data_IF_601006112337
#
_entry.id   IF_601006112337
#
_cell.length_a   1.000
_cell.length_b   1.000
_cell.length_c   1.000
_cell.angle_alpha   90.00
_cell.angle_beta   90.00
_cell.angle_gamma   90.00
#
_symmetry.space_group_name_H-M   'P 1'
#
loop_
_entity.id
_entity.type
_entity.pdbx_description
1 polymer ?
#
# COMPACT_ATOMS: atom_id res chain seq x y z
N UNK A 1 45.27 18.59 -7.19
CA UNK A 1 44.89 18.20 -8.47
C UNK A 1 44.94 16.87 -8.50
N UNK A 2 43.62 16.58 -8.69
CA UNK A 2 42.81 14.78 -8.11
C UNK A 2 42.62 14.78 -9.68
N UNK A 3 42.45 13.61 -10.34
CA UNK A 3 42.61 12.71 -11.54
C UNK A 3 40.91 11.89 -11.30
N UNK A 4 40.09 13.11 -11.40
CA UNK A 4 38.55 11.61 -11.56
C UNK A 4 38.57 11.55 -12.90
N UNK A 5 39.48 10.59 -13.43
CA UNK A 5 38.99 9.44 -14.03
C UNK A 5 37.57 9.21 -14.21
N UNK A 6 36.68 9.34 -14.65
CA UNK A 6 35.41 8.79 -14.60
C UNK A 6 34.84 7.93 -14.10
N UNK A 7 35.44 6.89 -13.21
CA UNK A 7 35.54 5.68 -13.21
C UNK A 7 34.24 5.04 -13.84
N UNK A 8 34.28 4.81 -14.80
CA UNK A 8 33.32 3.69 -15.17
C UNK A 8 33.33 2.43 -14.81
N UNK A 9 32.62 1.78 -13.93
CA UNK A 9 32.71 0.51 -13.12
C UNK A 9 32.27 -0.75 -13.81
N UNK A 10 33.32 -1.54 -12.88
CA UNK A 10 32.78 -3.20 -13.79
C UNK A 10 30.97 -3.44 -14.15
N UNK A 11 30.53 -2.87 -13.20
CA UNK A 11 28.72 -2.82 -13.24
C UNK A 11 28.49 -1.96 -14.78
N UNK A 12 28.72 -0.71 -14.69
CA UNK A 12 28.65 0.33 -15.98
C UNK A 12 29.23 -0.39 -17.67
N UNK A 13 29.87 -1.42 -17.14
CA UNK A 13 30.38 -2.01 -18.53
C UNK A 13 29.54 -3.60 -18.99
N UNK A 14 29.00 -3.69 -17.97
CA UNK A 14 28.27 -4.98 -17.80
C UNK A 14 27.06 -4.39 -18.37
N UNK A 15 25.83 -3.05 -18.04
CA UNK A 15 25.16 -2.21 -18.38
C UNK A 15 25.45 -2.36 -19.89
N UNK A 16 26.13 -1.89 -20.55
CA UNK A 16 26.69 -1.61 -21.76
C UNK A 16 26.51 -2.31 -22.49
N UNK A 17 27.24 -3.82 -22.11
CA UNK A 17 27.38 -4.92 -22.73
C UNK A 17 25.99 -5.30 -22.96
N UNK A 18 25.62 -5.37 -22.21
CA UNK A 18 23.72 -6.25 -22.66
C UNK A 18 23.02 -5.10 -23.42
N UNK A 19 22.83 -3.65 -23.15
CA UNK A 19 22.31 -2.57 -24.11
C UNK A 19 22.59 -2.55 -25.67
N UNK A 20 24.24 -3.01 -25.74
CA UNK A 20 24.82 -3.38 -27.22
C UNK A 20 24.52 -4.65 -27.71
N UNK A 21 23.82 -5.58 -26.95
CA UNK A 21 23.80 -6.91 -27.52
C UNK A 21 22.52 -6.57 -27.83
N UNK A 22 21.32 -6.01 -26.98
CA UNK A 22 20.24 -5.93 -27.83
C UNK A 22 19.78 -4.85 -28.90
N UNK A 23 20.61 -3.84 -29.07
CA UNK A 23 20.47 -3.21 -30.18
C UNK A 23 21.43 -4.12 -31.52
N UNK A 24 22.23 -5.42 -31.00
CA UNK A 24 22.67 -6.14 -31.95
C UNK A 24 21.59 -6.98 -32.65
N UNK A 25 20.38 -7.42 -31.51
CA UNK A 25 19.34 -8.39 -31.40
C UNK A 25 18.12 -7.30 -32.46
N UNK A 26 18.13 -6.05 -32.34
CA UNK A 26 16.93 -5.35 -32.86
C UNK A 26 17.29 -5.16 -34.35
N UNK A 27 19.14 -4.74 -34.53
CA UNK A 27 19.16 -4.67 -36.22
C UNK A 27 19.54 -6.47 -36.48
N UNK A 28 19.69 -7.38 -36.40
CA UNK A 28 18.98 -8.75 -36.26
C UNK A 28 17.76 -8.89 -36.84
N UNK A 29 16.56 -8.39 -35.75
CA UNK A 29 15.15 -8.70 -36.12
C UNK A 29 14.63 -8.08 -37.40
N UNK A 30 15.58 -6.67 -37.54
CA UNK A 30 15.10 -5.45 -38.93
C UNK A 30 15.43 -6.22 -40.16
N UNK A 31 16.81 -7.03 -39.96
CA UNK A 31 17.04 -7.66 -41.47
C UNK A 31 16.65 -8.88 -41.46
N UNK A 32 16.09 -9.90 -40.54
CA UNK A 32 15.03 -10.64 -40.75
C UNK A 32 13.90 -10.14 -41.35
N UNK A 33 13.28 -9.44 -41.05
CA UNK A 33 12.02 -8.94 -41.70
C UNK A 33 12.21 -8.46 -43.45
N UNK A 34 13.64 -7.61 -43.21
CA UNK A 34 13.64 -7.67 -44.57
C UNK A 34 13.58 -8.74 -46.00
N UNK A 35 14.13 -10.30 -45.22
CA UNK A 35 14.82 -11.17 -45.76
C UNK A 35 13.46 -11.69 -46.06
N UNK A 36 12.15 -12.22 -44.71
CA UNK A 36 11.32 -12.36 -44.62
C UNK A 36 10.41 -11.80 -46.05
N UNK A 37 10.07 -10.42 -46.01
CA UNK A 37 9.81 -9.90 -47.39
C UNK A 37 9.59 -10.10 -48.89
N UNK A 38 11.45 -9.68 -48.50
CA UNK A 38 12.06 -10.78 -49.89
C UNK A 38 11.31 -12.10 -50.52
N UNK A 39 11.41 -12.76 -49.41
CA UNK A 39 10.67 -14.33 -49.60
C UNK A 39 9.78 -14.46 -49.71
N UNK A 40 8.80 -13.44 -49.46
CA UNK A 40 7.02 -13.78 -50.16
C UNK A 40 7.26 -13.23 -51.00
N UNK A 41 7.89 -12.07 -51.57
CA UNK A 41 8.06 -11.72 -53.10
C UNK A 41 8.64 -12.17 -53.92
N UNK A 42 9.15 -13.38 -53.70
CA UNK A 42 9.72 -14.25 -54.44
C UNK A 42 8.72 -15.40 -54.53
N UNK A 43 8.22 -15.91 -53.44
CA UNK A 43 7.14 -16.79 -53.58
C UNK A 43 5.77 -16.61 -54.32
N UNK A 44 5.99 -15.07 -54.24
CA UNK A 44 4.44 -14.65 -55.37
C UNK A 44 4.43 -14.66 -56.59
N UNK A 45 5.43 -14.35 -57.07
CA UNK A 45 6.21 -14.43 -58.57
C UNK A 45 6.39 -15.64 -59.02
N UNK A 46 6.97 -16.62 -57.71
CA UNK A 46 7.17 -18.43 -58.27
C UNK A 46 5.66 -18.92 -58.69
N UNK A 47 4.67 -18.14 -57.99
CA UNK A 47 3.31 -18.43 -58.14
C UNK A 47 2.93 -18.28 -59.24
N UNK A 48 2.80 -16.51 -59.97
CA UNK A 48 2.55 -16.53 -61.07
C UNK A 48 2.93 -17.07 -62.08
N UNK A 49 4.51 -17.41 -62.00
CA UNK A 49 5.03 -18.39 -63.26
C UNK A 49 4.31 -19.57 -62.88
N UNK A 50 3.59 -19.76 -62.17
CA UNK A 50 3.38 -21.42 -61.97
C UNK A 50 4.06 -22.65 -61.95
N UNK A 51 5.85 -22.03 -61.01
CA UNK A 51 6.00 -22.87 -60.54
C UNK A 51 6.18 -23.09 -59.26
N UNK A 52 5.47 -24.36 -58.59
CA UNK A 52 4.46 -24.37 -57.34
C UNK A 52 6.32 -25.21 -56.43
N UNK A 53 7.32 -25.83 -57.05
CA UNK A 53 7.64 -26.44 -56.21
C UNK A 53 8.92 -25.57 -55.66
N UNK A 54 9.35 -24.33 -56.76
CA UNK A 54 10.31 -23.20 -56.32
C UNK A 54 9.29 -22.12 -55.18
N UNK A 55 8.36 -22.14 -55.51
CA UNK A 55 7.56 -21.23 -53.99
C UNK A 55 7.42 -22.14 -52.47
N UNK A 56 7.25 -23.02 -53.02
CA UNK A 56 7.23 -24.01 -51.81
C UNK A 56 8.28 -24.31 -50.87
N UNK A 57 9.88 -23.98 -51.47
CA UNK A 57 10.97 -23.77 -50.93
C UNK A 57 11.06 -22.52 -50.51
N UNK A 58 10.44 -21.09 -51.04
CA UNK A 58 10.79 -20.28 -50.78
C UNK A 58 9.64 -19.69 -49.51
N UNK A 59 8.39 -20.63 -49.45
CA UNK A 59 7.74 -20.52 -48.11
C UNK A 59 8.59 -21.25 -47.42
N UNK A 60 8.99 -22.45 -47.26
CA UNK A 60 10.19 -23.04 -46.48
C UNK A 60 11.12 -22.33 -45.34
N UNK A 61 11.50 -21.52 -46.24
CA UNK A 61 12.59 -20.77 -46.10
C UNK A 61 12.14 -19.25 -45.12
N UNK A 62 10.82 -18.80 -45.61
CA UNK A 62 10.36 -17.68 -45.06
C UNK A 62 9.64 -18.48 -43.75
N UNK A 63 9.34 -19.69 -43.34
CA UNK A 63 8.72 -20.23 -42.23
C UNK A 63 9.91 -20.29 -40.79
N UNK A 64 11.26 -20.66 -41.29
CA UNK A 64 12.36 -21.10 -41.36
C UNK A 64 12.73 -19.57 -40.57
N UNK A 65 13.00 -18.56 -41.19
CA UNK A 65 13.18 -17.51 -40.81
C UNK A 65 12.23 -16.79 -39.48
N UNK A 66 10.48 -16.85 -39.56
CA UNK A 66 9.96 -16.69 -38.89
C UNK A 66 10.35 -17.09 -37.69
N UNK A 67 10.21 -18.28 -37.74
CA UNK A 67 10.81 -18.95 -36.38
C UNK A 67 12.22 -18.68 -35.57
N UNK A 68 12.94 -18.12 -36.02
CA UNK A 68 14.32 -17.60 -36.35
C UNK A 68 14.03 -16.24 -35.53
N UNK A 69 12.99 -15.31 -36.04
CA UNK A 69 12.43 -13.92 -35.66
C UNK A 69 12.08 -14.30 -34.27
N UNK A 70 10.71 -15.49 -34.16
CA UNK A 70 10.10 -15.76 -32.97
C UNK A 70 11.02 -15.98 -31.41
N UNK A 71 12.70 -16.35 -32.12
CA UNK A 71 13.00 -16.44 -30.74
C UNK A 71 13.82 -15.60 -30.76
N UNK A 72 14.39 -14.68 -31.59
CA UNK A 72 15.10 -13.53 -31.13
C UNK A 72 14.31 -12.60 -30.48
N UNK A 73 12.85 -12.36 -30.58
CA UNK A 73 11.92 -11.83 -29.76
C UNK A 73 12.02 -12.01 -28.30
N UNK A 74 11.65 -13.06 -28.01
CA UNK A 74 11.71 -14.06 -26.84
C UNK A 74 12.97 -13.96 -26.19
N UNK A 75 13.94 -13.95 -26.72
CA UNK A 75 15.87 -13.31 -26.27
C UNK A 75 15.40 -11.99 -25.94
N UNK A 76 14.80 -10.74 -26.52
CA UNK A 76 14.69 -9.47 -26.60
C UNK A 76 14.39 -9.42 -25.02
N UNK A 77 12.97 -9.82 -24.95
CA UNK A 77 12.08 -9.44 -23.89
C UNK A 77 12.99 -10.50 -22.80
N UNK A 78 13.59 -11.10 -22.78
CA UNK A 78 14.46 -11.53 -21.86
C UNK A 78 15.43 -11.00 -21.24
N UNK A 79 16.39 -10.22 -22.38
CA UNK A 79 17.67 -9.46 -21.71
C UNK A 79 16.42 -7.98 -21.30
N UNK A 80 15.48 -7.70 -21.77
CA UNK A 80 14.51 -6.07 -20.83
C UNK A 80 14.51 -6.38 -19.98
N UNK A 81 13.84 -7.53 -19.64
CA UNK A 81 13.65 -7.94 -18.30
C UNK A 81 14.88 -8.22 -17.74
N UNK A 82 15.75 -8.55 -17.59
CA UNK A 82 17.54 -8.25 -17.14
C UNK A 82 17.48 -7.21 -16.83
N UNK A 83 17.83 -6.09 -17.92
CA UNK A 83 17.80 -4.95 -17.76
C UNK A 83 17.34 -4.11 -16.69
N UNK A 84 15.82 -4.45 -16.80
CA UNK A 84 14.78 -3.88 -15.50
C UNK A 84 15.47 -4.36 -13.95
N UNK A 85 15.88 -5.70 -14.04
CA UNK A 85 16.11 -6.09 -12.95
C UNK A 85 17.18 -6.10 -12.69
N UNK A 86 18.11 -5.31 -13.23
CA UNK A 86 19.44 -4.78 -12.40
C UNK A 86 19.06 -3.26 -12.64
N UNK A 87 18.43 -2.38 -12.69
CA UNK A 87 17.89 -1.22 -12.34
C UNK A 87 17.18 -1.27 -11.37
N UNK A 88 16.33 -2.49 -11.26
CA UNK A 88 15.67 -2.30 -9.60
C UNK A 88 16.78 -2.71 -8.41
N UNK A 89 17.70 -3.47 -8.90
CA UNK A 89 18.65 -4.30 -7.90
C UNK A 89 19.78 -2.35 -7.38
N UNK A 90 20.06 -1.93 -8.50
CA UNK A 90 20.51 -0.32 -8.21
C UNK A 90 19.77 0.20 -7.27
N UNK A 91 18.33 0.29 -7.10
CA UNK A 91 17.75 0.90 -6.58
C UNK A 91 17.64 0.63 -4.77
N UNK A 92 17.76 -1.21 -4.88
CA UNK A 92 17.55 -1.67 -3.67
C UNK A 92 18.63 -1.03 -2.87
N UNK A 93 20.16 -1.27 -3.74
CA UNK A 93 21.38 -1.25 -3.04
C UNK A 93 21.34 0.20 -2.34
N UNK A 94 20.75 1.51 -2.98
CA UNK A 94 20.46 2.67 -2.68
C UNK A 94 19.82 2.83 -1.25
N UNK A 95 18.66 1.81 -1.45
CA UNK A 95 17.71 1.73 -0.21
C UNK A 95 18.02 1.24 0.94
N UNK A 96 19.22 0.20 1.04
CA UNK A 96 19.69 -0.56 1.72
C UNK A 96 21.28 0.47 2.51
N UNK A 97 21.86 1.19 1.72
CA UNK A 97 22.36 2.35 2.02
C UNK A 97 21.49 3.41 2.93
N UNK A 98 20.45 3.77 2.59
CA UNK A 98 20.09 4.96 3.28
C UNK A 98 19.38 4.34 4.59
N UNK A 99 18.37 2.89 4.55
CA UNK A 99 18.50 2.18 5.55
C UNK A 99 19.53 2.26 6.66
N UNK A 100 21.21 1.66 6.22
CA UNK A 100 22.09 1.85 7.07
C UNK A 100 22.38 3.06 7.61
N UNK A 101 22.32 4.19 6.62
CA UNK A 101 22.84 5.48 7.34
C UNK A 101 21.35 5.79 8.35
N UNK A 102 20.64 5.52 8.09
CA UNK A 102 19.38 5.79 8.95
C UNK A 102 19.53 5.38 10.45
N UNK A 103 19.38 3.83 10.39
CA UNK A 103 19.83 3.32 11.45
C UNK A 103 21.28 3.70 12.39
N UNK A 104 22.68 4.28 11.45
CA UNK A 104 23.45 4.97 12.15
C UNK A 104 22.95 6.59 13.05
N UNK A 105 22.25 7.06 12.37
CA UNK A 105 21.88 8.34 12.82
C UNK A 105 21.14 8.37 13.89
N UNK A 106 20.33 6.90 14.13
CA UNK A 106 19.12 6.59 15.20
C UNK A 106 19.97 6.15 16.12
N UNK A 107 20.90 5.42 15.83
CA UNK A 107 21.93 4.63 17.17
C UNK A 107 22.45 6.09 18.04
N UNK A 108 22.88 6.60 17.28
CA UNK A 108 23.48 8.47 17.53
C UNK A 108 22.65 8.97 18.57
N UNK A 109 21.36 8.83 18.10
CA UNK A 109 19.78 9.95 18.78
C UNK A 109 20.03 9.16 20.06
N UNK A 110 19.78 7.74 19.65
CA UNK A 110 19.59 7.07 21.15
C UNK A 110 20.75 6.53 21.94
N UNK A 111 22.24 7.02 21.93
CA UNK A 111 22.78 7.41 22.68
C UNK A 111 22.55 8.66 23.11
N UNK A 112 22.84 9.67 22.27
CA UNK A 112 22.46 11.07 23.27
C UNK A 112 21.65 11.42 23.93
N UNK A 113 20.47 10.54 24.20
CA UNK A 113 19.50 10.28 24.79
C UNK A 113 19.57 9.74 25.61
N UNK A 114 20.75 8.97 26.13
CA UNK A 114 21.46 8.05 27.05
C UNK A 114 20.86 6.93 26.96
N UNK A 115 20.40 6.34 25.84
CA UNK A 115 20.14 4.81 25.72
C UNK A 115 19.26 3.98 26.86
N UNK A 116 19.47 3.20 27.02
CA UNK A 116 18.09 2.00 27.88
C UNK A 116 18.45 2.86 29.45
N UNK A 117 20.04 3.16 29.79
CA UNK A 117 20.24 3.28 31.30
C UNK A 117 19.62 4.63 31.72
N UNK A 118 19.62 5.65 30.92
CA UNK A 118 18.82 6.97 31.07
C UNK A 118 17.36 6.50 31.15
N UNK A 119 16.40 6.08 30.32
CA UNK A 119 15.20 5.38 30.80
C UNK A 119 15.08 4.85 31.31
N UNK A 120 15.71 3.88 32.22
CA UNK A 120 15.60 3.36 33.19
C UNK A 120 15.71 4.12 34.63
N UNK A 121 16.92 4.81 34.46
CA UNK A 121 16.90 6.45 35.66
C UNK A 121 16.15 7.15 35.34
N UNK A 122 15.26 7.43 34.48
CA UNK A 122 14.12 8.02 34.69
C UNK A 122 12.69 7.70 35.01
N UNK A 123 12.60 6.11 34.97
CA UNK A 123 11.72 5.69 35.01
C UNK A 123 11.62 5.80 36.71
N UNK A 124 12.83 5.23 37.18
CA UNK A 124 13.02 4.65 38.81
C UNK A 124 13.14 6.15 38.99
N UNK A 125 13.67 7.07 39.61
CA UNK A 125 13.59 8.77 39.70
C UNK A 125 11.90 9.05 39.21
N UNK A 126 10.76 8.83 38.65
CA UNK A 126 9.59 8.75 38.31
C UNK A 126 8.87 7.94 39.58
N UNK A 127 8.92 7.03 39.63
CA UNK A 127 8.42 5.84 40.50
C UNK A 127 8.81 6.88 42.07
N UNK A 128 10.33 7.30 42.42
CA UNK A 128 10.82 7.44 43.73
C UNK A 128 10.17 8.91 44.05
N UNK A 129 9.86 9.39 42.77
CA UNK A 129 8.92 10.95 42.91
C UNK A 129 7.90 10.65 43.44
N UNK A 130 7.25 9.70 42.78
CA UNK A 130 5.59 9.08 43.20
C UNK A 130 5.15 8.70 44.71
N UNK A 131 6.69 7.73 44.73
CA UNK A 131 6.57 7.82 46.33
C UNK A 131 6.59 8.49 47.26
N UNK A 132 7.68 9.60 47.10
CA UNK A 132 7.76 10.39 47.83
C UNK A 132 6.07 11.83 48.16
N UNK A 133 5.75 11.70 46.97
CA UNK A 133 4.59 12.37 46.41
C UNK A 133 3.29 11.63 47.19
N UNK A 134 3.21 10.08 48.01
CA UNK A 134 2.65 9.46 48.16
C UNK A 134 2.97 10.04 49.71
N UNK A 135 3.92 9.92 50.19
CA UNK A 135 4.47 10.38 51.24
C UNK A 135 3.94 11.29 52.27
N UNK A 136 4.15 12.50 51.08
CA UNK A 136 3.79 13.57 51.79
C UNK A 136 2.31 13.37 51.21
N UNK A 137 1.40 13.46 50.53
CA UNK A 137 -0.03 13.23 50.66
C UNK A 137 -0.30 12.38 51.74
N UNK A 138 0.61 11.28 52.59
CA UNK A 138 0.18 10.73 53.43
C UNK A 138 0.68 11.56 54.54
N UNK A 139 1.49 12.42 55.15
CA UNK A 139 1.99 13.28 55.53
C UNK A 139 0.76 14.67 55.42
N UNK A 140 0.80 15.25 54.48
CA UNK A 140 -0.12 16.19 54.56
C UNK A 140 -1.72 16.01 54.82
N UNK A 141 -2.12 14.91 54.10
CA UNK A 141 -3.13 14.14 54.37
C UNK A 141 -3.40 13.56 55.92
N UNK A 142 -2.84 15.01 56.68
CA UNK A 142 -3.14 14.40 57.79
C UNK A 142 -4.96 14.21 58.11
N UNK A 143 -4.93 12.58 58.91
CA UNK A 143 -5.88 12.09 59.31
C UNK A 143 -7.05 13.04 59.07
N UNK A 144 -8.10 13.01 58.30
CA UNK A 144 -9.49 12.85 58.45
C UNK A 144 -10.34 12.13 59.53
N UNK A 145 -10.58 12.90 60.53
CA UNK A 145 -10.89 12.59 61.45
C UNK A 145 -12.57 11.05 60.71
N UNK A 146 -12.51 10.64 61.64
CA UNK A 146 -13.58 9.58 61.21
C UNK A 146 -15.16 10.99 60.91
N UNK A 147 -14.96 11.30 62.24
CA UNK A 147 -16.19 12.40 62.21
C UNK A 147 -16.22 13.15 60.89
N UNK A 148 -14.98 13.75 60.08
CA UNK A 148 -14.71 14.68 58.84
C UNK A 148 -15.07 13.88 57.58
N UNK A 149 -15.05 12.85 58.04
CA UNK A 149 -15.52 11.39 57.00
C UNK A 149 -17.04 10.87 56.64
N UNK A 150 -17.30 10.90 58.17
CA UNK A 150 -18.96 10.86 58.32
C UNK A 150 -19.74 12.23 57.75
N UNK A 151 -19.13 13.24 58.17
CA UNK A 151 -19.97 14.63 57.43
C UNK A 151 -19.83 14.55 56.33
N UNK A 152 -18.77 14.18 55.39
CA UNK A 152 -18.30 14.02 53.85
C UNK A 152 -19.22 13.02 53.38
N UNK A 153 -19.50 11.87 53.91
CA UNK A 153 -20.61 11.10 53.60
C UNK A 153 -22.12 11.55 53.75
N UNK A 154 -22.31 12.11 54.75
CA UNK A 154 -23.70 12.77 55.22
C UNK A 154 -23.89 13.73 53.88
N UNK A 155 -23.09 14.76 53.57
CA UNK A 155 -22.88 15.71 52.55
C UNK A 155 -23.33 15.05 51.04
N UNK A 156 -22.35 13.90 50.57
CA UNK A 156 -22.62 13.05 50.05
C UNK A 156 -24.15 12.29 49.91
N UNK A 157 -24.41 11.72 50.88
CA UNK A 157 -25.91 11.59 50.55
C UNK A 157 -26.71 12.51 50.53
N UNK A 158 -26.68 13.59 51.13
CA UNK A 158 -27.94 14.82 50.79
C UNK A 158 -28.01 14.80 48.87
N UNK A 159 -26.30 15.26 48.49
CA UNK A 159 -26.43 15.61 46.80
C UNK A 159 -27.09 14.92 46.33
N UNK A 160 -27.07 13.38 46.97
CA UNK A 160 -27.50 12.09 45.83
C UNK A 160 -28.74 12.41 46.14
N UNK A 161 -29.21 12.08 47.33
CA UNK A 161 -31.35 12.60 47.43
C UNK A 161 -31.45 14.21 46.88
N UNK A 162 -30.98 15.27 46.81
CA UNK A 162 -31.25 15.90 45.61
C UNK A 162 -31.02 16.10 44.19
N UNK A 163 -30.40 14.92 43.62
CA UNK A 163 -29.96 14.59 42.49
C UNK A 163 -31.17 13.48 42.09
N UNK A 164 -31.81 12.51 42.98
CA UNK A 164 -32.09 11.50 42.66
C UNK A 164 -33.92 11.49 43.34
N UNK A 165 -33.96 12.73 43.31
CA UNK A 165 -35.48 13.83 43.80
C UNK A 165 -36.25 13.37 42.42
N UNK A 166 -37.27 12.72 42.54
CA UNK A 166 -38.57 12.42 41.47
C UNK A 166 -38.90 13.65 41.34
N UNK A 167 -38.87 14.59 40.11
CA UNK A 167 -39.49 15.72 39.97
C UNK A 167 -41.19 15.53 39.85
N UNK A 168 -41.89 15.79 40.75
CA UNK A 168 -42.91 15.87 40.12
C UNK A 168 -43.36 17.13 39.47
N UNK A 169 -43.29 16.68 38.24
CA UNK A 169 -43.80 18.17 37.57
C UNK A 169 -45.62 18.00 37.26
N UNK A 170 -46.33 19.44 37.71
CA UNK A 170 -47.49 19.23 37.49
C UNK A 170 -48.20 19.17 36.38
N UNK A 171 -49.62 19.01 36.66
CA UNK A 171 -50.33 18.11 35.38
C UNK A 171 -51.08 19.28 34.63
N UNK A 172 -50.61 19.86 34.00
CA UNK A 172 -51.31 20.61 33.04
C UNK A 172 -52.72 20.45 32.06
N UNK A 173 -53.73 21.18 32.43
CA UNK A 173 -54.66 21.08 31.92
C UNK A 173 -55.71 19.93 30.80
N UNK A 174 -56.42 19.15 30.83
CA UNK A 174 -56.93 18.17 29.83
C UNK A 174 -57.75 19.01 29.30
N UNK A 175 -57.90 19.60 27.60
CA UNK A 175 -58.32 20.43 26.65
C UNK A 175 -58.94 20.09 25.53
N UNK A 176 -59.72 19.26 24.87
CA UNK A 176 -60.19 18.26 24.31
C UNK A 176 -59.11 18.78 22.50
N UNK A 177 -58.72 17.98 21.79
CA UNK A 177 -58.98 17.75 20.38
C UNK A 177 -58.35 16.62 19.94
N UNK A 178 -58.82 15.50 19.57
CA UNK A 178 -58.57 14.30 18.42
C UNK A 178 -56.97 14.20 18.33
N UNK A 179 -56.45 12.74 18.72
CA UNK A 179 -55.09 12.35 18.44
C UNK A 179 -55.19 11.63 16.86
N UNK A 180 -54.25 12.71 16.19
CA UNK A 180 -53.44 12.40 14.97
C UNK A 180 -52.45 11.79 14.95
N UNK A 181 -52.86 10.20 14.39
CA UNK A 181 -52.34 9.26 14.87
C UNK A 181 -50.99 9.43 13.30
N UNK A 182 -49.42 9.88 13.99
CA UNK A 182 -48.62 9.90 12.90
C UNK A 182 -47.41 8.48 13.18
N UNK A 183 -47.98 7.57 12.22
CA UNK A 183 -47.31 6.21 11.90
C UNK A 183 -46.12 6.56 11.61
N UNK A 184 -45.12 6.82 12.02
CA UNK A 184 -43.21 7.04 11.38
C UNK A 184 -42.95 5.59 11.73
N UNK A 185 -43.54 4.68 10.61
CA UNK A 185 -42.57 3.36 10.11
C UNK A 185 -41.44 4.17 9.18
N UNK A 186 -39.95 3.51 9.06
CA UNK A 186 -39.29 3.70 7.50
C UNK A 186 -38.67 1.96 7.33
N UNK A 187 -39.48 1.38 6.83
CA UNK A 187 -38.89 -0.26 6.31
C UNK A 187 -39.48 -0.55 5.20
N UNK A 188 -40.64 0.48 4.06
CA UNK A 188 -41.08 -0.18 3.54
C UNK A 188 -40.52 0.39 1.80
N UNK A 189 -39.68 1.08 1.74
CA UNK A 189 -38.71 1.22 0.80
C UNK A 189 -37.49 0.85 0.23
N UNK A 190 -37.55 -0.68 0.76
CA UNK A 190 -36.35 -1.65 0.24
C UNK A 190 -37.14 -2.63 -0.50
N UNK A 191 -38.16 -2.90 0.19
CA UNK A 191 -38.62 -4.11 -0.50
C UNK A 191 -39.58 -4.00 -1.90
N UNK A 192 -39.90 -2.33 -2.14
CA UNK A 192 -40.40 -1.95 -3.63
C UNK A 192 -39.62 -1.86 -4.58
N UNK A 193 -38.32 -1.82 -4.17
CA UNK A 193 -37.15 -1.81 -5.38
C UNK A 193 -36.73 -3.11 -5.38
N UNK A 194 -37.04 -4.08 -4.81
CA UNK A 194 -36.17 -5.14 -4.92
C UNK A 194 -37.38 -5.94 -5.83
N UNK A 195 -38.53 -5.92 -5.68
CA UNK A 195 -39.56 -6.55 -6.74
C UNK A 195 -39.53 -5.84 -7.78
N UNK A 196 -39.22 -4.61 -8.02
CA UNK A 196 -39.18 -4.29 -9.82
C UNK A 196 -38.27 -4.61 -10.33
N UNK A 197 -36.75 -4.65 -9.59
CA UNK A 197 -35.90 -5.37 -10.65
C UNK A 197 -36.00 -6.88 -11.13
N UNK A 198 -36.88 -7.80 -10.02
CA UNK A 198 -37.50 -8.83 -10.31
C UNK A 198 -38.34 -9.04 -11.38
N UNK A 199 -39.32 -8.22 -11.38
CA UNK A 199 -40.24 -8.21 -12.47
C UNK A 199 -39.85 -7.57 -13.93
N UNK A 200 -38.75 -7.07 -13.42
CA UNK A 200 -37.93 -6.38 -15.23
C UNK A 200 -36.85 -7.31 -15.48
N UNK A 201 -36.56 -8.46 -14.67
CA UNK A 201 -35.38 -9.37 -14.90
C UNK A 201 -36.73 -10.63 -15.88
N UNK A 202 -37.27 -10.64 -15.45
CA UNK A 202 -38.42 -11.64 -16.25
C UNK A 202 -39.34 -11.77 -17.42
N UNK A 203 -39.46 -9.99 -17.62
CA UNK A 203 -39.46 -9.72 -19.05
C UNK A 203 -38.81 -9.19 -20.08
N UNK A 204 -37.43 -9.91 -19.98
CA UNK A 204 -36.40 -9.69 -21.16
C UNK A 204 -35.69 -10.95 -21.09
N UNK A 205 -36.72 -12.03 -20.93
CA UNK A 205 -35.89 -13.68 -21.28
C UNK A 205 -37.09 -14.00 -22.48
#
# INVERSE_FOLDING_TARGET
MGNNSSRVTAQDKAILDLKLQRDKLHQYQRRITVLTDRETAIAKQMLAQGNKKKALLALRQKKYQESLLFKTDAQLEQLEQLMRNVEFAQIQKDIVFGLQQGTAVLKQIHAEMGGIENVEKLMGETADAIAYQNEISEMLGGRISNQDEDEVEDELAALELEVNRPVTMPNVPKGDIEPAIRDSEPAKGLERQAKRREEEAMLAA
#
